data_IF_182807078087
#
_entry.id   IF_182807078087
#
_cell.length_a   1.000
_cell.length_b   1.000
_cell.length_c   1.000
_cell.angle_alpha   90.00
_cell.angle_beta   90.00
_cell.angle_gamma   90.00
#
_symmetry.space_group_name_H-M   'P 1'
#
loop_
_entity.id
_entity.type
_entity.pdbx_description
1 polymer ?
#
# COMPACT_ATOMS: atom_id res chain seq x y z
N UNK A 1 -57.15 41.78 29.67
CA UNK A 1 -55.44 41.36 30.29
C UNK A 1 -54.93 40.99 29.68
N UNK A 2 -53.76 41.24 29.30
CA UNK A 2 -52.83 41.17 28.53
C UNK A 2 -51.58 39.53 28.98
N UNK A 3 -51.26 39.27 28.22
CA UNK A 3 -50.57 37.60 28.87
C UNK A 3 -49.21 37.73 27.90
N UNK A 4 -48.02 38.56 28.62
CA UNK A 4 -46.73 38.63 27.83
C UNK A 4 -46.05 37.19 27.60
N UNK A 5 -46.11 36.26 26.45
CA UNK A 5 -45.35 35.41 26.41
C UNK A 5 -43.45 35.72 26.07
N UNK A 6 -42.76 35.89 27.14
CA UNK A 6 -41.32 35.55 26.47
C UNK A 6 -40.66 34.66 26.59
N UNK A 7 -40.47 34.79 24.81
CA UNK A 7 -39.60 33.68 24.59
C UNK A 7 -38.42 33.53 24.43
N UNK A 8 -37.74 32.94 25.68
CA UNK A 8 -36.55 32.44 26.10
C UNK A 8 -35.83 31.99 24.53
N UNK A 9 -34.72 33.15 24.25
CA UNK A 9 -33.82 32.56 23.07
C UNK A 9 -32.52 31.85 24.20
N UNK A 10 -32.41 30.52 24.53
CA UNK A 10 -30.84 30.11 24.29
C UNK A 10 -30.05 30.10 23.14
N UNK A 11 -28.87 30.88 23.41
CA UNK A 11 -28.08 31.58 22.34
C UNK A 11 -27.19 30.16 23.23
N UNK A 12 -27.17 29.52 21.67
CA UNK A 12 -25.52 28.01 22.22
C UNK A 12 -25.05 28.83 21.62
N UNK A 13 -23.97 29.51 22.12
CA UNK A 13 -22.62 30.25 22.26
C UNK A 13 -21.25 28.77 21.89
N UNK A 14 -21.40 28.60 20.64
CA UNK A 14 -20.39 27.62 20.08
C UNK A 14 -19.23 28.13 20.49
N UNK A 15 -18.28 27.63 21.50
CA UNK A 15 -17.06 28.23 22.13
C UNK A 15 -15.98 27.28 21.07
N UNK A 16 -15.44 28.80 20.50
CA UNK A 16 -14.59 28.84 19.34
C UNK A 16 -13.22 28.72 20.50
N UNK A 17 -12.76 27.72 21.04
CA UNK A 17 -11.58 27.62 22.17
C UNK A 17 -10.27 28.45 20.82
N UNK A 18 -10.07 29.60 20.91
CA UNK A 18 -8.50 30.03 20.29
C UNK A 18 -6.99 29.49 20.69
N UNK A 19 -7.15 28.46 20.30
CA UNK A 19 -5.64 27.68 20.58
C UNK A 19 -4.78 28.64 20.58
N UNK A 20 -3.58 27.90 21.83
CA UNK A 20 -2.96 28.58 22.37
C UNK A 20 -1.91 28.92 21.12
N UNK A 21 -1.18 30.28 21.44
CA UNK A 21 0.28 29.98 20.38
C UNK A 21 1.26 28.84 20.70
N UNK A 22 0.98 28.60 21.57
CA UNK A 22 1.66 26.81 21.25
C UNK A 22 1.16 25.74 20.77
N UNK A 23 -0.29 25.66 20.66
CA UNK A 23 -1.04 24.95 19.63
C UNK A 23 -0.99 25.43 19.05
N UNK A 24 -1.31 26.36 18.18
CA UNK A 24 -0.99 27.07 17.19
C UNK A 24 0.77 27.13 16.01
N UNK A 25 1.39 26.80 16.86
CA UNK A 25 2.51 26.69 16.80
C UNK A 25 2.84 24.93 16.11
N UNK A 26 2.62 24.19 17.18
CA UNK A 26 2.17 22.42 17.02
C UNK A 26 1.68 22.16 15.82
N UNK A 27 0.04 22.65 15.23
CA UNK A 27 -0.64 22.88 14.77
C UNK A 27 -0.22 23.08 12.91
N UNK A 28 0.63 24.07 12.66
CA UNK A 28 1.42 24.51 11.76
C UNK A 28 2.75 23.94 11.69
N UNK A 29 3.45 22.98 12.38
CA UNK A 29 4.45 22.45 12.45
C UNK A 29 4.29 20.73 11.69
N UNK A 30 2.64 20.65 12.33
CA UNK A 30 2.33 18.89 12.09
C UNK A 30 1.69 19.17 10.45
N UNK A 31 1.11 20.22 10.48
CA UNK A 31 0.64 20.78 8.82
C UNK A 31 1.96 20.71 7.60
N UNK A 32 2.41 21.48 8.16
CA UNK A 32 4.06 21.56 7.67
C UNK A 32 4.41 20.37 7.00
N UNK A 33 4.79 19.50 7.89
CA UNK A 33 4.85 18.15 7.89
C UNK A 33 4.43 17.00 7.20
N UNK A 34 2.56 17.54 7.24
CA UNK A 34 2.26 16.84 6.16
C UNK A 34 2.04 16.99 4.74
N UNK A 35 2.43 18.42 4.67
CA UNK A 35 2.42 19.27 3.40
C UNK A 35 3.69 18.53 2.25
N UNK A 36 4.72 18.29 3.28
CA UNK A 36 5.80 17.09 2.74
C UNK A 36 5.99 15.76 2.61
N UNK A 37 5.04 15.26 3.12
CA UNK A 37 4.42 13.73 3.17
C UNK A 37 3.91 13.51 1.50
N UNK A 38 4.62 12.11 1.51
CA UNK A 38 4.49 11.69 0.07
C UNK A 38 3.07 11.09 -0.08
N UNK A 39 2.50 10.65 1.53
CA UNK A 39 1.47 9.79 1.85
C UNK A 39 0.04 11.05 1.73
N UNK A 40 0.43 12.23 2.41
CA UNK A 40 -0.61 13.00 2.39
C UNK A 40 -0.84 13.94 0.46
N UNK A 41 0.48 13.90 0.00
CA UNK A 41 0.27 14.05 -1.51
C UNK A 41 -0.33 13.05 -2.04
N UNK A 42 -0.43 12.10 -1.97
CA UNK A 42 -0.86 11.08 -2.67
C UNK A 42 -2.81 11.02 -1.89
N UNK A 43 -2.81 11.37 -0.77
CA UNK A 43 -4.51 11.25 -0.74
C UNK A 43 -5.02 12.40 -0.82
N UNK A 44 -4.40 13.42 -1.08
CA UNK A 44 -4.80 14.85 -2.05
C UNK A 44 -5.55 14.19 -3.54
N UNK A 45 -4.89 13.62 -4.05
CA UNK A 45 -4.92 13.28 -5.53
C UNK A 45 -6.17 11.95 -5.62
N UNK A 46 -6.48 11.27 -4.28
CA UNK A 46 -7.72 10.57 -4.14
C UNK A 46 -9.32 11.50 -4.67
N UNK A 47 -10.01 10.76 -5.24
CA UNK A 47 -11.50 11.09 -5.70
C UNK A 47 -12.06 10.75 -4.37
N UNK A 48 -11.69 10.68 -3.59
CA UNK A 48 -12.27 10.14 -2.09
C UNK A 48 -11.51 10.01 -0.50
N UNK A 49 -12.28 10.64 0.08
CA UNK A 49 -11.30 10.18 1.77
C UNK A 49 -10.76 9.14 1.63
N UNK A 50 -9.68 8.77 2.15
CA UNK A 50 -8.78 7.42 2.03
C UNK A 50 -9.42 6.55 3.80
N UNK A 51 -9.43 5.90 4.14
CA UNK A 51 -10.17 5.01 5.57
C UNK A 51 -8.41 5.29 6.29
N UNK A 52 -9.19 4.88 7.47
CA UNK A 52 -7.47 5.02 8.51
C UNK A 52 -6.86 4.03 8.45
N UNK A 53 -7.24 2.59 8.04
CA UNK A 53 -6.11 1.71 7.61
C UNK A 53 -5.19 2.16 6.55
N UNK A 54 -6.07 2.75 5.51
CA UNK A 54 -5.26 3.13 4.39
C UNK A 54 -4.24 3.92 4.41
N UNK A 55 -4.63 4.88 5.16
CA UNK A 55 -3.84 6.12 5.61
C UNK A 55 -2.90 5.91 6.61
N UNK A 56 -3.09 5.01 7.75
CA UNK A 56 -2.09 4.29 8.63
C UNK A 56 -0.94 3.02 7.66
N UNK A 57 -1.68 2.82 6.52
CA UNK A 57 -0.17 1.92 5.86
C UNK A 57 0.40 2.56 5.05
N UNK A 58 -0.29 3.48 4.16
CA UNK A 58 0.95 4.65 3.68
C UNK A 58 1.70 5.33 4.60
N UNK A 59 1.37 5.80 5.50
CA UNK A 59 2.06 6.31 6.09
C UNK A 59 3.28 5.40 6.75
N UNK A 60 2.95 4.19 7.51
CA UNK A 60 4.15 3.14 7.69
C UNK A 60 5.33 2.65 6.54
N UNK A 61 4.75 2.81 5.11
CA UNK A 61 5.29 2.34 4.08
C UNK A 61 6.26 3.57 3.71
N UNK A 62 5.68 5.09 3.80
CA UNK A 62 6.64 6.13 3.69
C UNK A 62 7.97 6.05 4.75
N UNK A 63 7.46 5.74 5.89
CA UNK A 63 9.01 5.78 6.86
C UNK A 63 9.80 4.70 6.64
N UNK A 64 9.55 3.82 5.90
CA UNK A 64 10.12 2.60 5.38
C UNK A 64 10.19 1.14 5.90
N UNK A 65 8.18 0.90 6.64
CA UNK A 65 8.38 -0.68 6.91
C UNK A 65 7.86 -1.15 6.19
N UNK A 66 7.33 -2.75 6.40
CA UNK A 66 6.82 -3.18 5.16
C UNK A 66 5.45 -3.07 6.30
N UNK A 67 4.36 -3.73 5.43
CA UNK A 67 2.93 -3.12 5.44
C UNK A 67 1.91 -4.62 5.33
N UNK A 68 0.94 -5.25 5.93
CA UNK A 68 0.46 -6.30 5.90
C UNK A 68 -1.32 -5.78 6.01
N UNK A 69 -2.19 -5.60 5.16
CA UNK A 69 -3.19 -5.26 4.33
C UNK A 69 -4.27 -6.41 5.07
N UNK A 70 -5.27 -6.74 5.86
CA UNK A 70 -6.13 -7.71 6.01
C UNK A 70 -7.27 -7.18 5.94
N UNK A 71 -8.24 -6.90 5.24
CA UNK A 71 -9.36 -6.44 5.30
C UNK A 71 -10.53 -7.00 4.23
N UNK A 72 -11.87 -7.46 4.24
CA UNK A 72 -12.69 -8.12 3.36
C UNK A 72 -12.38 -7.63 1.76
N UNK A 73 -12.70 -8.38 1.00
CA UNK A 73 -13.14 -7.70 -0.47
C UNK A 73 -13.82 -7.10 -0.55
N UNK A 74 -13.38 -6.04 -1.55
CA UNK A 74 -13.78 -4.28 -1.61
C UNK A 74 -13.85 -3.03 -0.49
N UNK A 75 -13.13 -3.81 0.39
CA UNK A 75 -12.64 -2.50 1.30
C UNK A 75 -11.42 -1.86 0.75
N UNK A 76 -11.04 -1.98 -0.13
CA UNK A 76 -10.46 -1.05 -1.23
C UNK A 76 -8.00 -1.26 -0.64
N UNK A 77 -8.37 -2.23 -0.18
CA UNK A 77 -6.77 -2.70 0.22
C UNK A 77 -5.87 -2.27 -1.25
N UNK A 78 -6.43 -2.06 -2.52
CA UNK A 78 -5.52 -1.73 -3.53
C UNK A 78 -5.14 -0.42 -3.40
N UNK A 79 -5.94 0.58 -2.82
CA UNK A 79 -4.99 1.80 -2.34
C UNK A 79 -4.23 1.60 -2.16
N UNK A 80 -3.95 1.10 -0.93
CA UNK A 80 -2.33 0.54 -0.38
C UNK A 80 -1.15 0.13 -1.53
N UNK A 81 -1.47 -0.81 -2.38
CA UNK A 81 -0.43 -1.02 -3.60
C UNK A 81 -0.39 -0.17 -4.04
N UNK A 82 -1.30 0.99 -4.88
CA UNK A 82 -1.23 2.02 -5.61
C UNK A 82 -0.34 3.01 -5.34
N UNK A 83 -0.49 3.42 -3.60
CA UNK A 83 0.40 4.03 -2.77
C UNK A 83 1.86 4.01 -2.89
N UNK A 84 2.00 2.54 -2.83
CA UNK A 84 3.33 1.56 -2.83
C UNK A 84 3.98 1.66 -3.90
N UNK A 85 3.06 1.41 -5.43
CA UNK A 85 4.08 2.10 -6.87
C UNK A 85 4.46 3.50 -6.91
N UNK A 86 2.85 4.82 -6.57
CA UNK A 86 3.71 5.90 -6.84
C UNK A 86 4.14 6.32 -5.68
N UNK A 87 5.47 5.72 -4.89
CA UNK A 87 5.82 6.00 -3.58
C UNK A 87 7.52 5.57 -4.24
N UNK A 88 7.38 4.03 -5.06
CA UNK A 88 8.10 3.75 -6.17
C UNK A 88 8.35 4.73 -6.84
N UNK A 89 7.86 5.24 -7.77
CA UNK A 89 7.94 6.67 -8.74
C UNK A 89 8.72 7.78 -8.35
N UNK A 90 8.30 8.42 -7.45
CA UNK A 90 8.73 9.55 -6.42
C UNK A 90 10.20 8.97 -5.54
N UNK A 91 10.98 7.63 -5.25
CA UNK A 91 11.98 7.27 -5.17
C UNK A 91 12.94 6.93 -6.20
N UNK A 92 12.18 6.71 -7.19
CA UNK A 92 12.92 6.07 -8.41
C UNK A 92 13.39 4.85 -8.65
N UNK A 93 12.72 4.10 -7.71
CA UNK A 93 13.41 2.44 -7.57
C UNK A 93 11.99 1.95 -8.42
N UNK A 94 12.47 0.41 -9.06
CA UNK A 94 11.03 -0.31 -9.10
C UNK A 94 9.66 -1.13 -8.47
N UNK A 95 8.83 -1.18 -8.56
CA UNK A 95 7.68 -1.64 -8.57
C UNK A 95 7.01 -3.23 -8.61
N UNK A 96 7.23 -4.30 -8.44
CA UNK A 96 6.57 -5.37 -8.73
C UNK A 96 5.71 -5.41 -7.84
N UNK A 97 4.48 -5.98 -8.97
CA UNK A 97 3.11 -6.52 -8.54
C UNK A 97 2.69 -7.71 -8.64
N UNK A 98 3.03 -8.33 -7.55
CA UNK A 98 2.74 -10.25 -7.70
C UNK A 98 1.31 -10.78 -7.47
N UNK A 99 0.62 -11.79 -8.71
CA UNK A 99 -0.44 -12.53 -8.17
C UNK A 99 -0.43 -14.10 -7.82
N UNK A 100 -1.01 -14.27 -7.57
CA UNK A 100 -0.79 -16.25 -7.12
C UNK A 100 -0.93 -16.53 -8.56
N UNK A 101 -1.87 -16.31 -9.78
CA UNK A 101 -2.43 -16.97 -10.93
C UNK A 101 -2.36 -15.92 -12.09
N UNK A 102 -1.83 -16.67 -13.61
CA UNK A 102 -1.53 -15.46 -14.33
C UNK A 102 -2.90 -14.81 -14.69
N UNK A 103 -3.92 -15.37 -14.44
CA UNK A 103 -5.53 -14.64 -14.94
C UNK A 103 -5.39 -13.00 -14.52
N UNK A 104 -5.34 -13.56 -13.04
CA UNK A 104 -5.12 -11.85 -12.02
C UNK A 104 -3.80 -11.18 -12.51
N UNK A 105 -3.02 -11.27 -12.58
CA UNK A 105 -1.81 -10.51 -13.51
C UNK A 105 -2.12 -10.02 -14.26
N UNK A 106 -2.94 -10.98 -15.51
CA UNK A 106 -3.46 -10.27 -16.90
C UNK A 106 -3.80 -9.02 -16.11
N UNK A 107 -4.97 -9.26 -15.65
CA UNK A 107 -6.05 -7.92 -15.26
C UNK A 107 -5.36 -6.82 -14.61
N UNK A 108 -4.91 -7.15 -13.92
CA UNK A 108 -4.24 -6.12 -12.89
C UNK A 108 -2.80 -5.31 -13.98
N UNK A 109 -2.38 -5.81 -14.73
CA UNK A 109 -1.57 -5.65 -15.93
C UNK A 109 -2.20 -4.49 -16.95
N UNK A 110 -3.60 -4.73 -17.22
CA UNK A 110 -4.45 -3.98 -17.94
C UNK A 110 -4.87 -2.87 -17.39
N UNK A 111 -5.74 -3.02 -15.63
CA UNK A 111 -5.62 -2.03 -14.67
C UNK A 111 -4.44 -1.11 -14.74
N UNK A 112 -3.02 -1.02 -14.55
CA UNK A 112 -2.01 -0.35 -14.30
C UNK A 112 -1.47 0.26 -15.69
N UNK A 113 -1.97 -0.26 -16.93
CA UNK A 113 -1.14 0.21 -18.40
C UNK A 113 -2.20 1.02 -18.70
N UNK A 114 -3.77 1.18 -18.27
CA UNK A 114 -4.69 2.47 -17.97
C UNK A 114 -4.50 3.73 -17.25
N UNK A 115 -4.08 3.51 -15.76
CA UNK A 115 -3.50 4.44 -14.66
C UNK A 115 -1.66 5.01 -15.44
N UNK A 116 -0.80 3.96 -15.66
CA UNK A 116 0.17 4.77 -15.67
C UNK A 116 1.05 4.85 -17.11
N UNK A 117 0.15 3.90 -18.49
CA UNK A 117 0.73 3.88 -19.56
C UNK A 117 1.95 2.85 -19.73
N UNK A 118 1.80 2.00 -21.21
CA UNK A 118 2.06 0.94 -21.46
C UNK A 118 3.68 0.75 -21.36
N UNK A 119 4.29 1.89 -21.60
CA UNK A 119 6.07 2.30 -21.18
C UNK A 119 6.21 2.43 -20.33
N UNK A 120 5.39 2.20 -18.61
CA UNK A 120 5.90 1.84 -18.06
C UNK A 120 5.41 0.74 -17.09
N UNK A 121 4.82 -0.06 -17.94
CA UNK A 121 4.42 -1.52 -17.02
C UNK A 121 4.58 -2.32 -18.24
N UNK A 122 5.48 -3.30 -17.46
CA UNK A 122 5.64 -4.91 -18.04
C UNK A 122 4.55 -5.47 -17.24
N UNK A 123 4.28 -6.64 -18.23
CA UNK A 123 4.03 -8.40 -17.51
C UNK A 123 4.62 -9.16 -18.00
N UNK A 124 4.96 -9.83 -16.82
CA UNK A 124 6.15 -11.08 -16.91
C UNK A 124 5.37 -12.60 -15.64
N UNK A 125 4.89 -13.50 -16.68
CA UNK A 125 4.39 -14.63 -16.67
C UNK A 125 4.91 -15.90 -16.82
N UNK A 126 4.80 -17.13 -16.85
CA UNK A 126 5.66 -18.36 -17.31
C UNK A 126 5.51 -18.71 -18.56
N UNK A 127 4.69 -17.81 -19.56
CA UNK A 127 4.62 -17.52 -21.01
C UNK A 127 3.96 -16.57 -21.81
N UNK A 128 4.73 -15.42 -20.88
CA UNK A 128 4.56 -13.86 -21.13
C UNK A 128 5.69 -12.82 -21.15
N UNK A 129 6.18 -12.71 -21.66
CA UNK A 129 7.20 -11.50 -21.54
C UNK A 129 6.90 -9.80 -21.94
N UNK A 130 6.38 -8.61 -21.41
CA UNK A 130 6.41 -7.67 -22.18
C UNK A 130 6.44 -6.59 -21.52
N UNK A 131 7.59 -5.91 -21.71
CA UNK A 131 8.22 -4.59 -20.97
C UNK A 131 8.85 -5.28 -19.91
N UNK A 132 9.41 -6.20 -19.73
CA UNK A 132 10.38 -7.08 -18.28
C UNK A 132 11.17 -5.53 -17.28
N UNK A 133 12.22 -4.97 -18.33
CA UNK A 133 13.02 -3.88 -17.57
C UNK A 133 12.13 -2.42 -17.20
N UNK A 134 10.48 -2.33 -17.10
CA UNK A 134 9.82 -1.04 -16.87
C UNK A 134 9.73 -0.80 -15.26
N UNK A 135 9.32 0.24 -14.72
CA UNK A 135 9.53 0.71 -13.40
C UNK A 135 8.36 0.07 -12.97
N UNK A 136 7.44 -0.92 -13.17
CA UNK A 136 6.17 -1.52 -12.94
C UNK A 136 5.73 -2.30 -13.11
N UNK A 137 6.34 -3.64 -12.47
CA UNK A 137 6.32 -5.24 -13.63
C UNK A 137 5.31 -5.79 -12.59
N UNK A 138 4.55 -6.12 -13.01
CA UNK A 138 3.03 -7.18 -12.91
C UNK A 138 3.84 -8.64 -13.08
N UNK A 139 3.46 -9.55 -11.94
CA UNK A 139 4.08 -11.08 -12.67
C UNK A 139 3.14 -11.92 -11.72
N UNK A 140 3.60 -13.58 -11.92
CA UNK A 140 3.06 -14.08 -10.84
C UNK A 140 4.15 -14.36 -9.74
N UNK A 141 3.94 -14.68 -8.52
CA UNK A 141 4.56 -15.13 -7.71
C UNK A 141 5.61 -16.27 -7.66
N UNK A 142 5.45 -17.00 -8.81
CA UNK A 142 6.31 -17.98 -9.18
C UNK A 142 7.42 -17.13 -9.91
N UNK A 143 7.12 -16.56 -10.53
CA UNK A 143 8.10 -15.73 -11.72
C UNK A 143 8.82 -15.06 -10.88
N UNK A 144 8.36 -14.45 -9.92
CA UNK A 144 9.44 -13.73 -8.89
C UNK A 144 10.70 -14.75 -8.22
N UNK A 145 9.75 -15.55 -7.60
CA UNK A 145 10.62 -16.73 -7.05
C UNK A 145 12.29 -16.88 -8.15
N UNK A 146 12.01 -17.43 -8.74
CA UNK A 146 12.71 -18.10 -10.01
C UNK A 146 13.77 -16.49 -10.18
N UNK A 147 13.67 -15.18 -10.76
CA UNK A 147 14.19 -14.60 -11.00
C UNK A 147 15.15 -14.41 -9.30
N UNK A 148 14.80 -14.70 -8.20
CA UNK A 148 15.50 -14.18 -6.75
C UNK A 148 16.50 -15.68 -7.09
N UNK A 149 16.50 -16.56 -7.69
CA UNK A 149 17.09 -17.92 -7.67
C UNK A 149 18.24 -17.60 -8.47
N UNK A 150 17.75 -17.02 -9.87
CA UNK A 150 18.69 -16.76 -11.01
C UNK A 150 19.31 -15.71 -10.40
N UNK A 151 19.64 -15.03 -9.84
CA UNK A 151 19.96 -13.38 -9.59
C UNK A 151 19.63 -12.31 -10.63
N UNK A 152 18.17 -12.43 -11.41
CA UNK A 152 18.01 -11.96 -12.48
C UNK A 152 18.85 -10.22 -12.26
N UNK A 153 18.85 -9.56 -13.51
CA UNK A 153 19.43 -8.11 -13.11
C UNK A 153 18.20 -7.20 -13.16
N UNK A 154 17.04 -7.89 -13.42
CA UNK A 154 15.62 -6.79 -13.64
C UNK A 154 14.97 -6.63 -12.31
N UNK A 155 15.72 -7.19 -11.17
CA UNK A 155 15.79 -7.35 -9.68
C UNK A 155 16.76 -6.05 -9.09
N UNK A 156 17.51 -5.51 -10.07
CA UNK A 156 18.12 -4.34 -9.88
C UNK A 156 17.39 -2.61 -9.64
N UNK A 157 17.75 -2.24 -8.25
CA UNK A 157 16.83 -0.70 -8.58
C UNK A 157 14.91 -1.53 -7.62
N UNK A 158 14.89 -2.48 -7.26
CA UNK A 158 14.04 -3.09 -6.66
C UNK A 158 13.55 -2.31 -5.85
N UNK A 159 12.72 -1.69 -5.27
CA UNK A 159 12.40 -1.12 -3.95
C UNK A 159 10.91 -1.65 -3.16
N UNK A 160 10.26 -2.37 -4.18
CA UNK A 160 8.91 -2.51 -3.70
C UNK A 160 7.85 -3.62 -4.15
N UNK A 161 7.34 -4.63 -3.61
CA UNK A 161 7.02 -5.62 -3.78
C UNK A 161 5.66 -5.54 -3.40
N UNK A 162 4.53 -5.67 -4.05
CA UNK A 162 3.21 -6.16 -3.59
C UNK A 162 3.19 -7.22 -3.34
N UNK A 163 2.62 -7.95 -2.74
CA UNK A 163 2.14 -9.57 -2.72
C UNK A 163 0.59 -9.81 -2.82
N UNK A 164 -0.12 -9.58 -3.71
CA UNK A 164 -1.04 -9.60 -3.52
C UNK A 164 -1.87 -10.94 -3.71
N UNK A 165 -3.19 -11.20 -2.77
CA UNK A 165 -3.89 -12.15 -2.49
C UNK A 165 -3.22 -13.27 -1.28
N UNK A 166 -2.49 -12.79 -0.56
CA UNK A 166 -1.55 -13.43 0.33
C UNK A 166 -2.58 -14.40 1.53
N UNK A 167 -3.51 -14.49 1.44
CA UNK A 167 -4.41 -15.79 1.84
C UNK A 167 -4.04 -16.89 1.20
N UNK A 168 -3.46 -16.91 -0.21
CA UNK A 168 -3.28 -18.46 -0.65
C UNK A 168 -1.52 -18.71 0.14
N UNK A 169 -1.14 -18.45 1.15
CA UNK A 169 -0.16 -18.78 1.86
C UNK A 169 -0.81 -19.76 2.78
N UNK A 170 -1.78 -19.88 2.65
CA UNK A 170 -2.44 -20.91 3.54
C UNK A 170 -2.69 -22.47 2.19
N UNK A 171 -2.30 -22.37 0.86
CA UNK A 171 -2.33 -23.19 0.32
C UNK A 171 -0.97 -24.08 0.30
N UNK A 172 -1.44 -25.85 0.39
CA UNK A 172 -0.65 -26.48 0.34
C UNK A 172 0.10 -26.27 -0.49
N UNK A 173 0.19 -26.06 -1.40
CA UNK A 173 1.21 -26.00 -2.84
C UNK A 173 2.02 -24.46 -3.14
N UNK A 174 1.06 -24.03 -2.46
CA UNK A 174 1.44 -22.33 -3.04
C UNK A 174 2.38 -21.51 -1.71
N UNK A 175 1.68 -22.38 -1.03
CA UNK A 175 2.65 -21.76 0.48
C UNK A 175 3.80 -21.47 0.46
N UNK A 176 4.68 -22.42 0.15
CA UNK A 176 6.30 -22.83 0.33
C UNK A 176 6.51 -21.61 -0.80
N UNK A 177 6.13 -21.31 -1.80
CA UNK A 177 6.81 -20.25 -2.73
C UNK A 177 6.55 -18.47 -2.78
N UNK A 178 5.44 -18.50 -1.21
CA UNK A 178 5.17 -17.11 -1.13
C UNK A 178 6.94 -17.10 0.09
N UNK A 179 6.35 -18.14 1.31
CA UNK A 179 7.68 -18.20 1.71
C UNK A 179 9.28 -17.78 1.77
N UNK A 180 9.48 -18.52 0.34
CA UNK A 180 10.64 -18.58 -0.56
C UNK A 180 10.99 -17.28 -1.15
N UNK A 181 10.04 -16.43 -1.40
CA UNK A 181 9.87 -15.01 -1.96
C UNK A 181 10.18 -13.83 -0.83
N UNK A 182 9.81 -14.35 -0.01
CA UNK A 182 10.02 -13.30 1.38
C UNK A 182 11.09 -13.50 2.11
N UNK A 183 11.89 -14.60 2.18
CA UNK A 183 12.85 -15.07 2.98
C UNK A 183 14.52 -14.39 2.04
N UNK A 184 13.96 -14.80 0.51
CA UNK A 184 14.81 -13.99 -0.57
C UNK A 184 15.09 -13.21 -0.69
N UNK A 185 14.16 -12.18 -0.70
CA UNK A 185 13.76 -10.68 -1.06
C UNK A 185 14.78 -10.13 -0.38
N UNK A 186 15.52 -9.25 -0.66
CA UNK A 186 16.49 -7.98 0.11
C UNK A 186 16.42 -7.25 0.70
N UNK A 187 16.86 -6.75 2.12
CA UNK A 187 16.29 -6.32 2.81
C UNK A 187 15.81 -5.04 2.81
N UNK A 188 16.59 -4.64 2.09
CA UNK A 188 15.87 -3.16 1.49
C UNK A 188 14.84 -3.11 0.45
N UNK A 189 14.28 -4.00 -0.12
CA UNK A 189 13.06 -4.14 -0.62
C UNK A 189 11.29 -4.07 0.45
N UNK A 190 11.02 -2.83 0.22
CA UNK A 190 9.56 -2.92 0.90
C UNK A 190 8.39 -4.07 0.66
N UNK A 191 7.81 -4.79 1.25
CA UNK A 191 7.02 -5.39 1.49
C UNK A 191 5.73 -5.09 1.69
N UNK A 192 4.47 -5.38 0.74
CA UNK A 192 3.05 -4.97 0.58
C UNK A 192 1.98 -6.16 0.06
N UNK A 193 1.94 -6.52 1.60
CA UNK A 193 0.97 -7.81 1.65
C UNK A 193 -0.48 -7.50 1.48
N UNK A 194 -1.45 -8.00 0.84
CA UNK A 194 -2.88 -7.30 0.46
C UNK A 194 -3.56 -9.19 0.80
N UNK A 195 -4.26 -9.20 1.87
CA UNK A 195 -5.05 -10.15 2.39
C UNK A 195 -6.08 -9.71 2.10
N UNK A 196 -7.47 -11.49 1.92
CA UNK A 196 -8.51 -10.96 2.20
C UNK A 196 -8.37 -11.39 4.28
N UNK A 197 -9.70 -11.10 4.86
CA UNK A 197 -9.79 -11.14 6.20
C UNK A 197 -8.93 -12.67 6.36
N UNK A 198 -8.38 -13.24 6.99
CA UNK A 198 -8.21 -14.59 7.63
C UNK A 198 -7.67 -14.64 9.40
N UNK A 199 -8.23 -15.87 9.88
CA UNK A 199 -8.13 -15.99 10.95
C UNK A 199 -6.63 -15.92 11.88
N UNK A 200 -5.81 -16.00 10.90
CA UNK A 200 -3.92 -16.31 11.51
C UNK A 200 -3.11 -15.30 10.75
N UNK A 201 -3.91 -14.10 10.55
CA UNK A 201 -3.03 -12.69 9.77
C UNK A 201 -1.62 -12.39 11.09
N UNK A 202 -2.36 -12.68 12.08
CA UNK A 202 -1.06 -12.18 13.19
C UNK A 202 -0.10 -12.55 13.40
N UNK A 203 -0.59 -14.17 13.53
CA UNK A 203 0.84 -15.00 13.10
C UNK A 203 1.61 -14.97 11.77
N UNK A 204 1.15 -14.46 10.82
CA UNK A 204 1.87 -14.06 9.61
C UNK A 204 2.40 -12.86 9.98
N UNK A 205 1.61 -12.04 10.57
CA UNK A 205 2.53 -10.84 10.46
C UNK A 205 3.90 -10.88 11.40
N UNK A 206 3.87 -11.82 12.66
CA UNK A 206 4.71 -11.92 13.11
C UNK A 206 6.10 -12.66 12.59
N UNK A 207 5.39 -13.97 11.69
CA UNK A 207 6.42 -14.40 11.12
C UNK A 207 7.47 -13.76 10.14
N UNK A 208 6.46 -12.77 8.93
CA UNK A 208 7.34 -11.94 8.64
C UNK A 208 8.00 -10.86 9.27
N UNK A 209 7.78 -10.39 10.73
CA UNK A 209 8.57 -9.58 11.43
C UNK A 209 9.96 -10.04 11.74
N UNK A 210 9.72 -11.42 11.90
CA UNK A 210 10.98 -12.28 12.54
C UNK A 210 11.96 -12.58 11.27
N UNK A 211 11.69 -12.75 10.25
CA UNK A 211 12.35 -12.77 8.91
C UNK A 211 12.97 -11.82 8.51
N UNK A 212 12.21 -10.57 8.70
CA UNK A 212 12.76 -9.45 7.97
C UNK A 212 13.41 -8.17 8.82
N UNK A 213 13.12 -8.73 10.14
CA UNK A 213 13.44 -7.41 11.60
C UNK A 213 12.45 -6.57 11.70
N UNK A 214 11.23 -6.16 10.70
CA UNK A 214 10.71 -4.79 10.94
C UNK A 214 8.89 -4.94 10.86
#
# INVERSE_FOLDING_TARGET
MAGRNKRNRHSESTDERELSPAERYRAFKESRKRMQSVAARFADRMPFELDAFQQDANEALEAGSNVLVAAPTGAGKTVVADFAIYLAQQRNVKAFYTTPIKALSNQKYHDLVDMYGADKVGLLTGDTSINSEADIVVMTTEVLRNMLYEHSTTLNALGYVILDEVHYLADRFRGPIWEEVIIHLPQSVRIIGLSATVSNVEDFADWIESVRGD
#
